data_IF_632514276186
#
_entry.id   IF_632514276186
#
_cell.length_a   1.000
_cell.length_b   1.000
_cell.length_c   1.000
_cell.angle_alpha   90.00
_cell.angle_beta   90.00
_cell.angle_gamma   90.00
#
_symmetry.space_group_name_H-M   'P 1'
#
loop_
_entity.id
_entity.type
_entity.pdbx_description
1 polymer ?
#
# COMPACT_ATOMS: atom_id res chain seq x y z
N UNK A 1 27.81 20.09 15.11
CA UNK A 1 26.62 21.01 14.98
C UNK A 1 26.00 21.14 13.50
N UNK A 2 24.65 20.72 13.16
CA UNK A 2 24.36 20.92 12.00
C UNK A 2 23.28 22.06 11.75
N UNK A 3 23.61 23.08 11.41
CA UNK A 3 22.38 23.88 11.25
C UNK A 3 20.81 23.24 10.82
N UNK A 4 20.37 22.83 11.12
CA UNK A 4 19.10 22.71 10.22
C UNK A 4 18.54 24.15 9.87
N UNK A 5 18.21 24.34 8.47
CA UNK A 5 17.84 25.69 7.54
C UNK A 5 16.45 25.31 7.53
N UNK A 6 15.73 26.20 8.87
CA UNK A 6 14.18 26.65 8.81
C UNK A 6 12.59 26.64 7.95
N UNK A 7 13.37 26.93 6.47
CA UNK A 7 12.55 27.11 5.32
C UNK A 7 12.42 26.32 4.24
N UNK A 8 12.97 24.98 4.60
CA UNK A 8 12.43 23.92 3.81
C UNK A 8 10.91 23.52 3.35
N UNK A 9 9.79 24.66 3.71
CA UNK A 9 8.32 24.18 3.64
C UNK A 9 7.45 25.50 3.42
N UNK A 10 6.80 25.81 2.44
CA UNK A 10 5.90 26.86 2.83
C UNK A 10 5.14 26.88 3.87
N UNK A 11 4.87 28.14 4.73
CA UNK A 11 4.62 28.34 5.98
C UNK A 11 3.39 27.36 6.40
N UNK A 12 2.18 27.17 5.56
CA UNK A 12 0.79 26.86 5.83
C UNK A 12 0.95 25.21 5.73
N UNK A 13 1.53 24.38 6.55
CA UNK A 13 1.29 23.06 6.55
C UNK A 13 2.33 22.18 7.67
N UNK A 14 2.19 21.35 8.71
CA UNK A 14 2.55 20.53 9.07
C UNK A 14 1.97 19.22 9.36
N UNK A 15 1.45 18.34 9.17
CA UNK A 15 0.91 17.00 9.08
C UNK A 15 1.84 16.23 8.57
N UNK A 16 2.20 15.26 9.57
CA UNK A 16 3.01 13.87 9.75
C UNK A 16 2.30 12.66 9.60
N UNK A 17 2.80 11.94 8.86
CA UNK A 17 2.16 10.43 8.97
C UNK A 17 2.60 9.65 8.72
N UNK A 18 2.67 8.25 9.49
CA UNK A 18 3.67 7.21 9.77
C UNK A 18 2.96 5.88 9.13
N UNK A 19 4.03 5.55 8.41
CA UNK A 19 3.77 4.01 7.43
C UNK A 19 4.85 3.20 7.38
N UNK A 20 4.89 1.95 7.82
CA UNK A 20 5.79 1.42 8.36
C UNK A 20 7.20 1.84 8.74
N UNK A 21 7.01 2.20 9.85
CA UNK A 21 8.24 2.62 10.86
C UNK A 21 8.71 4.20 10.36
N UNK A 22 8.44 4.63 9.36
CA UNK A 22 9.01 6.00 8.80
C UNK A 22 8.07 6.89 8.32
N UNK A 23 8.26 8.24 9.25
CA UNK A 23 7.72 9.37 9.16
C UNK A 23 7.57 10.37 7.94
N UNK A 24 6.52 10.02 7.30
CA UNK A 24 6.55 11.06 5.71
C UNK A 24 6.37 12.69 6.11
N UNK A 25 6.71 13.57 6.11
CA UNK A 25 6.46 14.63 6.12
C UNK A 25 5.29 14.87 4.73
N UNK A 26 4.33 15.34 4.79
CA UNK A 26 3.24 15.20 4.06
C UNK A 26 2.94 17.13 3.55
N UNK A 27 3.38 17.86 2.19
CA UNK A 27 2.65 19.07 2.04
C UNK A 27 1.98 18.85 0.70
N UNK A 28 0.59 19.75 0.52
CA UNK A 28 0.29 19.66 -0.37
C UNK A 28 0.40 20.86 -1.40
N UNK A 29 0.57 19.78 -2.64
CA UNK A 29 1.19 20.66 -3.65
C UNK A 29 -0.79 20.80 -4.46
N UNK A 30 -1.39 21.86 -4.97
CA UNK A 30 -1.97 22.51 -6.17
C UNK A 30 -1.28 22.17 -7.60
N UNK A 31 -2.33 20.70 -7.93
CA UNK A 31 -2.54 20.52 -9.36
C UNK A 31 -2.75 21.96 -10.12
N UNK A 32 -1.80 22.25 -11.02
CA UNK A 32 -2.08 23.37 -12.40
C UNK A 32 -3.34 22.81 -12.57
N UNK A 33 -4.30 22.23 -12.21
CA UNK A 33 -5.75 21.53 -12.80
C UNK A 33 -6.80 22.89 -12.47
N UNK A 34 -7.67 23.23 -13.58
CA UNK A 34 -8.58 24.01 -13.35
C UNK A 34 -9.74 24.05 -12.42
N UNK A 35 -8.86 22.86 -11.67
CA UNK A 35 -10.03 22.45 -10.54
C UNK A 35 -9.91 23.07 -9.26
N UNK A 36 -8.57 23.49 -9.31
CA UNK A 36 -7.41 23.85 -7.94
C UNK A 36 -7.51 22.61 -6.79
N UNK A 37 -7.51 21.16 -7.21
CA UNK A 37 -7.45 20.14 -6.07
C UNK A 37 -5.82 20.33 -5.43
N UNK A 38 -6.03 20.17 -4.68
CA UNK A 38 -5.18 19.96 -4.29
C UNK A 38 -4.27 18.52 -3.46
N UNK A 39 -3.16 18.05 -3.70
CA UNK A 39 -3.07 16.18 -3.68
C UNK A 39 -2.29 16.33 -2.49
N UNK A 40 -1.83 15.63 -2.21
CA UNK A 40 -0.96 15.33 -0.52
C UNK A 40 0.14 14.74 -1.63
N UNK A 41 1.55 15.36 -1.51
CA UNK A 41 2.90 14.59 -2.01
C UNK A 41 3.49 14.58 -0.76
N UNK A 42 4.49 13.36 -0.40
CA UNK A 42 5.03 13.13 0.39
C UNK A 42 6.23 13.76 0.15
N UNK A 43 6.98 14.26 1.07
CA UNK A 43 8.51 14.64 1.23
C UNK A 43 9.51 12.71 1.47
N UNK A 44 10.83 12.96 0.99
CA UNK A 44 11.37 11.97 1.18
C UNK A 44 10.97 10.55 0.82
N UNK A 45 9.91 10.61 -0.25
CA UNK A 45 9.10 9.40 -0.42
C UNK A 45 10.06 8.23 -1.30
N UNK A 46 9.76 7.17 -1.16
CA UNK A 46 10.63 6.14 -2.15
C UNK A 46 9.82 4.64 -1.95
N UNK A 47 9.47 4.96 -3.17
CA UNK A 47 9.00 3.33 -3.37
C UNK A 47 9.42 2.83 -4.18
N UNK A 48 8.96 1.13 -4.53
CA UNK A 48 9.70 -0.16 -5.88
C UNK A 48 8.15 -0.13 -6.10
N UNK A 49 7.85 -0.21 -7.35
CA UNK A 49 6.79 -0.35 -8.20
C UNK A 49 7.00 -1.19 -9.16
N UNK A 50 5.99 -2.17 -9.58
CA UNK A 50 5.84 -3.20 -10.82
C UNK A 50 4.77 -3.30 -11.18
N UNK A 51 4.48 -3.70 -12.97
CA UNK A 51 3.39 -3.64 -13.73
C UNK A 51 3.85 -4.51 -14.77
N UNK A 52 3.12 -5.10 -15.64
CA UNK A 52 3.06 -5.80 -16.75
C UNK A 52 3.42 -7.14 -16.40
N UNK A 53 3.67 -8.08 -17.25
CA UNK A 53 3.59 -9.73 -17.22
C UNK A 53 5.07 -10.18 -18.00
N UNK A 54 5.66 -11.12 -17.87
CA UNK A 54 6.92 -11.76 -18.37
C UNK A 54 7.87 -10.80 -18.96
N UNK A 55 8.16 -10.79 -20.35
CA UNK A 55 9.27 -9.51 -20.73
C UNK A 55 8.74 -8.45 -20.93
N UNK A 56 7.25 -8.23 -20.94
CA UNK A 56 6.56 -6.85 -20.81
C UNK A 56 6.53 -6.31 -19.23
N UNK A 57 7.62 -6.93 -18.33
CA UNK A 57 7.52 -6.71 -17.08
C UNK A 57 8.37 -5.38 -16.47
N UNK A 58 7.06 -4.43 -15.95
CA UNK A 58 8.73 -2.79 -15.48
C UNK A 58 8.57 -3.05 -13.94
N UNK A 59 9.68 -2.93 -13.75
CA UNK A 59 10.30 -2.62 -12.17
C UNK A 59 11.03 -1.75 -11.97
N UNK A 60 10.42 -0.10 -11.25
CA UNK A 60 10.98 0.61 -11.02
C UNK A 60 11.15 1.29 -9.92
N UNK A 61 11.74 1.85 -9.12
CA UNK A 61 12.19 2.90 -8.28
C UNK A 61 11.32 4.14 -8.30
N UNK A 62 10.31 5.10 -7.77
CA UNK A 62 10.01 6.03 -7.93
C UNK A 62 10.29 6.90 -6.32
N UNK A 63 10.99 8.24 -6.42
CA UNK A 63 11.18 8.89 -5.19
C UNK A 63 10.81 10.41 -5.30
N UNK A 64 9.97 10.65 -4.55
CA UNK A 64 9.78 12.46 -4.24
C UNK A 64 10.36 12.97 -3.48
N UNK A 65 11.41 14.29 -3.82
CA UNK A 65 11.91 14.90 -3.21
C UNK A 65 11.86 16.16 -3.20
N UNK A 66 12.00 17.45 -2.33
CA UNK A 66 11.65 18.91 -1.84
C UNK A 66 13.00 19.44 -1.81
N UNK A 67 13.32 20.03 -2.66
CA UNK A 67 13.65 21.34 -3.02
C UNK A 67 13.19 22.56 -2.88
N UNK A 68 13.90 23.97 -2.68
CA UNK A 68 13.67 25.54 -2.88
C UNK A 68 12.66 25.74 -3.46
N UNK A 69 12.54 25.11 -4.72
CA UNK A 69 11.53 24.95 -5.63
C UNK A 69 10.73 24.60 -5.85
N UNK A 70 10.22 23.68 -5.31
CA UNK A 70 9.18 22.61 -5.40
C UNK A 70 9.36 20.95 -5.15
N UNK A 71 8.77 20.22 -5.30
CA UNK A 71 9.10 18.62 -5.47
C UNK A 71 9.62 18.42 -7.00
N UNK A 72 10.39 17.18 -6.63
CA UNK A 72 11.00 16.21 -7.87
C UNK A 72 10.45 15.38 -7.67
N UNK A 73 9.85 14.84 -9.04
CA UNK A 73 9.70 13.46 -9.07
C UNK A 73 10.57 12.63 -9.86
N UNK A 74 11.04 11.46 -9.46
CA UNK A 74 12.37 10.92 -10.08
C UNK A 74 11.73 9.29 -10.03
N UNK A 75 12.34 9.02 -11.09
CA UNK A 75 12.12 7.38 -11.21
C UNK A 75 13.56 7.11 -11.71
N UNK A 76 13.71 5.44 -11.32
CA UNK A 76 14.92 4.96 -11.50
C UNK A 76 14.86 3.79 -11.67
N UNK A 77 15.50 3.11 -12.41
CA UNK A 77 15.17 2.00 -13.35
C UNK A 77 16.56 1.23 -13.81
N UNK A 78 16.87 -0.15 -14.24
CA UNK A 78 17.72 -0.89 -14.67
C UNK A 78 17.60 -1.53 -15.98
N UNK A 79 18.14 -1.19 -16.84
CA UNK A 79 18.24 -2.04 -18.37
C UNK A 79 19.45 -1.97 -18.93
N UNK A 80 19.54 -3.40 -19.23
CA UNK A 80 21.27 -3.57 -20.05
C UNK A 80 22.31 -3.05 -18.91
N UNK A 81 22.89 -3.46 -17.99
CA UNK A 81 23.04 -3.16 -16.55
C UNK A 81 23.53 -1.64 -16.29
N UNK A 82 22.69 -1.03 -17.46
CA UNK A 82 22.89 0.77 -16.84
C UNK A 82 22.04 1.21 -16.26
N UNK A 83 21.84 1.76 -14.91
CA UNK A 83 20.97 2.90 -14.37
C UNK A 83 20.81 3.85 -15.44
N UNK A 84 19.27 4.17 -15.01
CA UNK A 84 18.68 5.60 -15.77
C UNK A 84 17.96 5.70 -14.20
N UNK A 85 18.19 7.17 -14.45
CA UNK A 85 17.76 8.59 -14.05
C UNK A 85 16.77 9.50 -14.09
N UNK A 86 15.44 9.62 -14.10
CA UNK A 86 14.58 10.17 -14.94
C UNK A 86 13.97 11.25 -14.03
N UNK A 87 13.92 12.47 -14.15
CA UNK A 87 13.08 13.74 -13.25
C UNK A 87 12.63 14.40 -13.87
N UNK A 88 11.84 14.57 -13.04
CA UNK A 88 10.67 15.61 -13.30
C UNK A 88 10.37 16.94 -12.33
N UNK A 89 10.31 18.10 -12.71
CA UNK A 89 9.98 19.65 -11.53
C UNK A 89 8.65 19.67 -12.21
N UNK A 90 7.67 19.54 -13.07
CA UNK A 90 6.54 19.38 -13.28
C UNK A 90 5.17 18.68 -12.88
N UNK A 91 5.57 17.43 -12.50
CA UNK A 91 4.45 16.47 -12.28
C UNK A 91 4.88 14.94 -12.53
N UNK A 92 4.50 14.02 -11.51
CA UNK A 92 4.85 12.87 -11.35
C UNK A 92 4.21 12.15 -13.02
N UNK A 93 3.18 12.57 -13.40
CA UNK A 93 2.65 12.04 -14.55
C UNK A 93 3.89 12.05 -15.78
N UNK A 94 4.64 13.46 -15.53
CA UNK A 94 5.75 13.54 -16.86
C UNK A 94 6.63 12.90 -16.48
N UNK A 95 7.08 12.81 -14.86
CA UNK A 95 8.40 11.76 -14.74
C UNK A 95 7.68 10.26 -15.46
N UNK A 96 6.96 9.51 -15.31
CA UNK A 96 6.23 8.37 -15.52
C UNK A 96 6.20 8.22 -17.09
N UNK A 97 5.75 9.49 -17.73
CA UNK A 97 5.93 9.59 -19.22
C UNK A 97 7.13 9.40 -19.49
N UNK A 98 8.19 10.05 -19.06
CA UNK A 98 9.65 10.41 -19.88
C UNK A 98 9.95 9.01 -19.37
N UNK A 99 9.92 8.28 -18.86
CA UNK A 99 10.12 6.68 -18.11
C UNK A 99 9.88 5.73 -19.32
N UNK A 100 7.92 6.09 -20.44
CA UNK A 100 7.80 5.05 -21.26
C UNK A 100 8.09 5.62 -22.42
N UNK A 101 8.60 6.31 -22.38
CA UNK A 101 9.07 6.95 -23.69
C UNK A 101 10.53 6.54 -24.00
N UNK A 102 11.13 6.41 -23.30
CA UNK A 102 12.53 5.58 -22.85
C UNK A 102 12.37 4.48 -23.23
N UNK A 103 11.84 3.74 -22.29
CA UNK A 103 11.17 2.31 -22.52
C UNK A 103 10.90 1.88 -23.85
N UNK A 104 9.87 2.13 -24.91
CA UNK A 104 8.97 2.03 -26.19
C UNK A 104 9.63 3.25 -26.98
N UNK A 105 10.91 3.83 -27.32
CA UNK A 105 10.85 5.00 -28.33
C UNK A 105 10.24 5.01 -29.40
N UNK A 106 9.63 3.91 -29.78
CA UNK A 106 8.72 3.82 -31.04
C UNK A 106 7.25 4.35 -30.49
N UNK A 107 7.00 4.79 -29.84
CA UNK A 107 5.58 5.07 -29.23
C UNK A 107 5.78 6.26 -28.34
N UNK A 108 6.17 7.39 -28.93
CA UNK A 108 6.39 8.87 -27.84
C UNK A 108 5.25 9.21 -27.57
N UNK A 109 3.70 8.63 -27.90
CA UNK A 109 2.49 9.27 -27.86
C UNK A 109 1.66 8.77 -26.37
N UNK A 110 2.97 7.70 -26.10
CA UNK A 110 1.72 6.72 -25.22
C UNK A 110 2.02 7.38 -23.49
N UNK A 111 0.94 7.59 -22.80
CA UNK A 111 0.92 7.99 -21.90
C UNK A 111 0.28 7.09 -20.59
N UNK A 112 1.23 6.95 -19.34
CA UNK A 112 1.01 6.57 -18.32
C UNK A 112 0.54 8.35 -16.87
N UNK A 113 -0.29 7.59 -16.05
CA UNK A 113 -0.49 7.92 -15.23
C UNK A 113 0.22 7.93 -13.88
N UNK A 114 1.31 9.15 -13.56
CA UNK A 114 1.81 9.37 -12.46
C UNK A 114 1.47 8.82 -11.28
N UNK A 115 0.28 8.73 -11.30
CA UNK A 115 -0.69 8.67 -9.72
C UNK A 115 -0.75 7.56 -9.26
N UNK A 116 -0.93 6.37 -10.86
CA UNK A 116 -0.66 5.06 -10.31
C UNK A 116 1.28 4.88 -9.82
N UNK A 117 1.63 5.62 -11.24
CA UNK A 117 3.16 4.72 -10.93
C UNK A 117 3.76 5.11 -9.80
N UNK A 118 3.88 6.09 -9.05
CA UNK A 118 4.25 6.82 -7.59
C UNK A 118 3.61 5.94 -6.80
N UNK A 119 2.08 5.13 -6.95
CA UNK A 119 1.48 5.06 -6.39
C UNK A 119 0.39 5.86 -4.97
N UNK A 120 0.94 7.08 -5.52
CA UNK A 120 -0.06 8.05 -4.65
C UNK A 120 -1.34 7.80 -4.04
N UNK A 121 -2.16 7.23 -4.92
CA UNK A 121 -3.41 6.51 -4.75
C UNK A 121 -3.62 5.62 -3.60
N UNK A 122 -2.36 4.64 -2.99
CA UNK A 122 -2.04 3.92 -1.78
C UNK A 122 -2.38 4.34 -0.74
N UNK A 123 -1.99 5.83 -0.20
CA UNK A 123 -2.32 6.63 1.07
C UNK A 123 -3.69 6.66 0.93
N UNK A 124 -4.76 6.72 -0.06
CA UNK A 124 -6.63 7.14 0.06
C UNK A 124 -6.56 5.55 0.13
N UNK A 125 -6.54 4.75 -0.43
CA UNK A 125 -6.23 2.98 -0.11
C UNK A 125 -6.78 2.56 0.69
N UNK A 126 -5.20 3.09 1.34
CA UNK A 126 -5.09 2.70 3.19
C UNK A 126 -5.81 3.02 3.71
N UNK A 127 -5.96 4.12 3.77
CA UNK A 127 -7.08 5.25 4.44
C UNK A 127 -8.23 4.40 4.46
N UNK A 128 -8.69 4.04 3.58
CA UNK A 128 -9.86 3.02 3.29
C UNK A 128 -10.21 1.24 3.36
N UNK A 129 -9.12 0.88 3.21
CA UNK A 129 -8.90 -0.46 4.08
C UNK A 129 -9.15 -0.31 5.66
N UNK A 130 -8.07 1.02 5.88
CA UNK A 130 -8.19 1.20 7.93
C UNK A 130 -9.61 1.68 7.83
N UNK A 131 -10.23 1.66 7.12
CA UNK A 131 -11.86 2.79 7.20
C UNK A 131 -12.46 1.19 7.39
N UNK A 132 -12.81 0.09 6.54
CA UNK A 132 -13.32 -1.02 6.54
C UNK A 132 -12.65 -2.13 7.84
N UNK A 133 -11.50 -1.68 7.97
CA UNK A 133 -11.25 -2.62 9.21
C UNK A 133 -11.21 -2.11 10.20
N UNK A 134 -11.68 -0.73 10.70
CA UNK A 134 -12.28 -0.64 11.79
C UNK A 134 -13.94 -0.35 11.70
N UNK A 135 -14.57 -1.01 11.04
CA UNK A 135 -16.08 -0.70 10.68
C UNK A 135 -16.71 -1.75 10.43
N UNK A 136 -16.55 -3.35 10.77
CA UNK A 136 -17.44 -3.99 10.78
C UNK A 136 -16.85 -5.04 12.10
N UNK A 137 -17.55 -3.86 13.19
CA UNK A 137 -17.82 -5.73 14.05
C UNK A 137 -19.27 -6.69 13.69
N UNK A 138 -18.57 -8.00 14.00
CA UNK A 138 -19.83 -8.68 13.57
C UNK A 138 -21.03 -8.24 14.48
N UNK A 139 -22.05 -8.27 14.04
CA UNK A 139 -23.49 -8.09 14.21
C UNK A 139 -23.52 -9.11 15.58
N UNK A 140 -24.33 -8.82 16.71
CA UNK A 140 -24.08 -9.57 18.11
C UNK A 140 -24.33 -10.75 17.23
N UNK A 141 -24.41 -12.25 18.09
CA UNK A 141 -25.01 -13.80 17.82
C UNK A 141 -26.52 -13.64 17.69
N UNK A 142 -26.78 -13.30 19.08
CA UNK A 142 -28.33 -13.36 18.86
C UNK A 142 -29.15 -12.51 18.12
N UNK A 143 -28.43 -11.63 17.29
CA UNK A 143 -29.19 -11.03 16.27
C UNK A 143 -29.51 -11.18 14.72
N UNK A 144 -28.55 -12.36 14.81
CA UNK A 144 -28.63 -13.43 13.52
C UNK A 144 -29.54 -14.58 13.18
N UNK A 145 -29.80 -14.79 11.78
CA UNK A 145 -30.57 -16.00 11.90
C UNK A 145 -29.50 -17.29 11.99
N UNK A 146 -30.41 -18.29 11.80
CA UNK A 146 -30.04 -19.42 12.55
C UNK A 146 -29.04 -20.18 11.57
N UNK A 147 -29.22 -19.92 10.00
CA UNK A 147 -28.12 -20.46 8.87
C UNK A 147 -26.55 -19.74 9.48
N UNK A 148 -26.89 -18.02 9.43
CA UNK A 148 -26.18 -17.68 9.87
C UNK A 148 -25.01 -17.63 10.97
N UNK A 149 -26.34 -18.02 12.12
CA UNK A 149 -24.93 -18.82 13.31
C UNK A 149 -24.47 -19.72 13.33
N UNK A 150 -25.24 -21.04 12.51
CA UNK A 150 -24.43 -21.76 12.16
C UNK A 150 -23.07 -21.82 11.15
N UNK A 151 -23.63 -20.84 9.99
CA UNK A 151 -22.52 -20.81 9.45
C UNK A 151 -20.99 -19.90 9.75
N UNK A 152 -21.36 -19.28 10.74
CA UNK A 152 -20.39 -18.15 11.56
C UNK A 152 -19.65 -19.65 12.67
N UNK A 153 -20.25 -20.56 13.46
CA UNK A 153 -19.96 -21.39 14.10
C UNK A 153 -18.95 -22.15 13.31
N UNK A 154 -18.98 -22.57 11.95
CA UNK A 154 -18.66 -23.53 11.32
C UNK A 154 -17.23 -22.89 10.90
N UNK A 155 -17.57 -21.59 10.27
CA UNK A 155 -15.93 -20.82 10.01
C UNK A 155 -15.01 -20.27 11.17
N UNK A 156 -15.46 -20.69 12.37
CA UNK A 156 -15.14 -20.29 13.48
C UNK A 156 -14.10 -21.60 13.44
N UNK A 157 -14.59 -22.83 13.68
CA UNK A 157 -14.38 -24.19 13.79
C UNK A 157 -13.27 -24.65 12.34
N UNK A 158 -13.59 -24.71 11.40
CA UNK A 158 -12.24 -24.29 9.94
C UNK A 158 -11.15 -23.50 10.44
N UNK A 159 -11.52 -22.15 11.14
CA UNK A 159 -9.98 -21.21 11.62
C UNK A 159 -9.07 -22.34 12.61
N UNK A 160 -10.09 -22.98 13.62
CA UNK A 160 -9.56 -23.88 15.00
C UNK A 160 -8.46 -25.08 14.17
N UNK A 161 -9.26 -25.36 13.35
CA UNK A 161 -8.73 -26.68 12.98
C UNK A 161 -7.07 -26.24 11.96
N UNK A 162 -7.67 -25.40 11.15
CA UNK A 162 -5.97 -24.64 10.22
C UNK A 162 -4.64 -24.13 11.65
N UNK A 163 -5.88 -23.50 12.68
CA UNK A 163 -4.41 -23.18 14.17
C UNK A 163 -4.17 -23.98 14.20
N UNK A 164 -5.06 -25.54 14.70
CA UNK A 164 -4.46 -26.67 14.81
C UNK A 164 -3.12 -27.44 14.20
N UNK A 165 -3.42 -27.34 13.21
CA UNK A 165 -2.57 -27.93 11.88
C UNK A 165 -1.06 -27.06 12.00
N UNK A 166 -1.44 -25.62 12.04
CA UNK A 166 -0.16 -24.55 12.04
C UNK A 166 0.71 -25.00 12.99
N UNK A 167 0.19 -25.09 14.48
CA UNK A 167 0.70 -25.62 16.12
C UNK A 167 1.44 -26.51 15.74
N UNK A 168 0.54 -27.68 15.34
CA UNK A 168 1.67 -29.39 16.06
C UNK A 168 2.88 -29.57 15.57
N UNK A 169 3.20 -28.75 14.37
CA UNK A 169 4.97 -28.93 13.92
C UNK A 169 6.10 -28.49 15.22
N UNK A 170 5.14 -27.50 15.94
CA UNK A 170 5.92 -26.47 17.05
C UNK A 170 5.99 -27.92 18.78
N UNK A 171 5.35 -28.62 18.64
CA UNK A 171 5.03 -29.23 19.62
C UNK A 171 4.64 -31.14 19.42
N UNK A 172 5.32 -31.10 18.40
CA UNK A 172 5.17 -32.85 18.15
C UNK A 172 6.22 -33.07 17.10
N UNK A 173 6.33 -34.64 16.95
CA UNK A 173 7.24 -34.54 16.20
C UNK A 173 6.17 -35.62 14.76
N UNK A 174 6.71 -35.31 13.41
CA UNK A 174 5.85 -35.43 12.35
C UNK A 174 5.51 -36.74 12.28
N UNK A 175 6.01 -38.05 13.25
CA UNK A 175 5.66 -39.10 13.39
C UNK A 175 4.64 -39.78 13.92
N UNK A 176 4.52 -38.77 15.27
CA UNK A 176 3.35 -38.53 16.06
C UNK A 176 1.44 -38.55 16.32
N UNK A 177 1.43 -38.11 14.08
CA UNK A 177 0.41 -37.63 13.61
C UNK A 177 -1.11 -37.10 14.62
N UNK A 178 -0.69 -35.96 15.55
CA UNK A 178 -1.60 -35.54 16.45
C UNK A 178 -2.98 -34.89 15.24
N UNK A 179 -3.87 -35.56 15.77
CA UNK A 179 -5.14 -35.40 15.26
C UNK A 179 -6.35 -34.61 16.04
N UNK A 180 -7.06 -34.24 15.75
CA UNK A 180 -7.90 -32.59 15.77
C UNK A 180 -9.01 -33.54 15.29
N UNK A 181 -9.76 -34.49 16.61
CA UNK A 181 -10.76 -35.62 16.91
C UNK A 181 -12.35 -34.56 16.58
N UNK A 182 -12.52 -33.28 17.60
CA UNK A 182 -14.09 -32.67 17.36
C UNK A 182 -13.33 -31.37 17.95
N UNK A 183 -14.15 -30.60 17.91
CA UNK A 183 -14.98 -28.55 18.12
C UNK A 183 -15.85 -29.10 18.84
N UNK A 184 -15.78 -28.58 20.23
CA UNK A 184 -17.23 -28.11 20.75
C UNK A 184 -17.20 -26.98 21.44
N UNK A 185 -18.28 -25.98 21.46
CA UNK A 185 -18.30 -24.78 22.00
C UNK A 185 -19.85 -24.06 22.08
N UNK A 186 -19.81 -23.36 23.08
CA UNK A 186 -21.04 -23.14 23.70
C UNK A 186 -21.28 -21.52 23.13
N UNK A 187 -22.23 -21.00 22.51
CA UNK A 187 -22.72 -20.02 22.06
C UNK A 187 -24.05 -18.89 22.63
N UNK A 188 -24.05 -18.66 23.43
CA UNK A 188 -25.82 -18.29 23.99
C UNK A 188 -26.37 -19.40 24.38
N UNK A 189 -26.13 -20.53 25.35
CA UNK A 189 -26.88 -21.45 25.40
C UNK A 189 -26.85 -22.45 24.46
N UNK A 190 -26.25 -22.38 23.30
CA UNK A 190 -26.07 -23.05 22.15
C UNK A 190 -24.82 -23.57 21.62
N UNK A 191 -25.17 -24.72 21.77
CA UNK A 191 -23.55 -25.89 21.86
C UNK A 191 -23.40 -25.93 19.95
N UNK A 192 -22.06 -26.09 19.55
CA UNK A 192 -22.04 -26.22 18.14
C UNK A 192 -19.90 -27.02 18.30
#
# INVERSE_FOLDING_TARGET
MMSLNPNKYPEDNPFSVKQNNTTYKLCYTSARSHNKTRYKIPDDYLIQTSWGRGKSKHIIECEIKYELDGPIFIVRFQEDSQQYILESKESPSDAANKYLWKKNPNNPHARISGVHVFCLNILDIEKERERKHRSSSFRPFNTLSESMRTKRSRAFSVQLDKAFKNEVPNFFNSVDRPVLQEIRFCVQDKDY
#
